data_IF_051645129357
#
_entry.id   IF_051645129357
#
_cell.length_a   1.000
_cell.length_b   1.000
_cell.length_c   1.000
_cell.angle_alpha   90.00
_cell.angle_beta   90.00
_cell.angle_gamma   90.00
#
_symmetry.space_group_name_H-M   'P 1'
#
loop_
_entity.id
_entity.type
_entity.pdbx_description
1 polymer ?
#
# COMPACT_ATOMS: atom_id res chain seq x y z
N UNK A 1 21.00 5.12 4.90
CA UNK A 1 20.14 5.84 5.38
C UNK A 1 18.42 5.13 4.54
N UNK A 2 17.55 5.25 5.77
CA UNK A 2 15.99 4.70 5.48
C UNK A 2 15.77 5.48 4.46
N UNK A 3 15.43 5.20 3.44
CA UNK A 3 14.76 5.67 1.96
C UNK A 3 13.21 6.27 2.12
N UNK A 4 12.88 7.66 2.22
CA UNK A 4 11.72 8.24 2.33
C UNK A 4 10.57 7.84 1.84
N UNK A 5 9.99 6.52 2.24
CA UNK A 5 8.31 6.14 1.62
C UNK A 5 7.64 6.92 0.48
N UNK A 6 7.87 8.27 1.13
CA UNK A 6 6.77 9.15 0.15
C UNK A 6 7.45 9.41 -0.79
N UNK A 7 8.35 9.27 -1.42
CA UNK A 7 9.31 9.34 -2.92
C UNK A 7 8.60 7.93 -3.71
N UNK A 8 7.61 7.25 -3.14
CA UNK A 8 7.57 6.34 -4.27
C UNK A 8 5.77 6.28 -4.07
N UNK A 9 5.40 6.22 -5.77
CA UNK A 9 3.98 5.98 -5.81
C UNK A 9 3.62 5.36 -6.78
N UNK A 10 2.68 4.21 -6.64
CA UNK A 10 2.48 3.14 -7.39
C UNK A 10 0.67 3.39 -8.19
N UNK A 11 0.56 2.67 -9.33
CA UNK A 11 -0.33 2.52 -9.96
C UNK A 11 -0.11 1.01 -9.89
N UNK A 12 -1.30 0.29 -9.18
CA UNK A 12 -1.34 -1.38 -9.60
C UNK A 12 -2.23 -2.04 -10.57
N UNK A 13 -2.32 -2.36 -10.88
CA UNK A 13 -3.62 -2.88 -12.41
C UNK A 13 -4.73 -4.12 -11.25
N UNK A 14 -5.72 -3.92 -12.47
CA UNK A 14 -6.73 -4.73 -11.65
C UNK A 14 -6.22 -5.74 -11.13
N UNK A 15 -5.29 -6.82 -11.35
CA UNK A 15 -5.51 -7.77 -10.71
C UNK A 15 -4.33 -7.98 -9.55
N UNK A 16 -3.76 -6.75 -9.09
CA UNK A 16 -3.46 -6.31 -7.71
C UNK A 16 -4.27 -5.65 -6.38
N UNK A 17 -5.18 -5.71 -6.49
CA UNK A 17 -6.17 -5.26 -5.49
C UNK A 17 -5.52 -5.59 -4.14
N UNK A 18 -5.20 -6.77 -3.71
CA UNK A 18 -4.68 -7.33 -2.74
C UNK A 18 -3.35 -6.45 -1.92
N UNK A 19 -2.68 -6.26 -3.02
CA UNK A 19 -1.04 -5.44 -3.34
C UNK A 19 -1.63 -4.24 -3.10
N UNK A 20 -2.27 -3.36 -3.71
CA UNK A 20 -2.87 -2.32 -3.35
C UNK A 20 -3.18 -1.81 -2.14
N UNK A 21 -4.09 -2.83 -1.55
CA UNK A 21 -4.59 -2.47 -0.47
C UNK A 21 -3.76 -2.92 0.46
N UNK A 22 -2.44 -3.38 0.90
CA UNK A 22 -1.39 -3.65 1.70
C UNK A 22 -0.71 -2.53 1.25
N UNK A 23 -0.35 -1.95 0.40
CA UNK A 23 0.93 -0.73 0.23
C UNK A 23 0.04 0.46 0.74
N UNK A 24 -1.24 0.94 0.17
CA UNK A 24 -1.96 1.66 0.97
C UNK A 24 -1.51 1.63 2.64
N UNK A 25 -1.90 0.75 3.35
CA UNK A 25 -1.80 0.35 4.42
C UNK A 25 -0.95 0.86 5.24
N UNK A 26 0.28 -0.15 4.55
CA UNK A 26 2.15 0.02 4.54
C UNK A 26 2.78 1.97 4.49
N UNK A 27 1.07 2.86 3.98
CA UNK A 27 1.60 3.80 3.68
C UNK A 27 2.13 4.73 2.45
N UNK A 28 2.14 4.15 1.50
CA UNK A 28 2.45 4.06 0.00
C UNK A 28 1.45 4.67 -0.49
N UNK A 29 1.53 6.04 -1.36
CA UNK A 29 0.44 6.43 -2.71
C UNK A 29 0.21 5.30 -3.40
N UNK A 30 -0.84 4.31 -3.35
CA UNK A 30 -1.01 3.72 -4.50
C UNK A 30 -2.83 3.75 -5.26
N UNK A 31 -2.48 4.01 -6.66
CA UNK A 31 -3.92 4.14 -7.20
C UNK A 31 -4.17 2.67 -7.69
N UNK A 32 -5.38 2.09 -7.52
CA UNK A 32 -5.81 0.83 -7.84
C UNK A 32 -6.24 0.87 -8.78
N UNK A 33 -6.43 0.53 -10.28
CA UNK A 33 -7.03 0.56 -11.18
C UNK A 33 -8.15 -0.39 -11.62
N UNK A 34 -9.28 -0.11 -11.87
CA UNK A 34 -10.39 -1.11 -11.93
C UNK A 34 -10.13 -2.19 -13.34
N UNK A 35 -10.96 -2.87 -13.28
CA UNK A 35 -10.70 -3.81 -14.19
C UNK A 35 -11.18 -3.41 -15.62
N UNK A 36 -12.38 -2.36 -15.62
CA UNK A 36 -12.79 -1.75 -17.00
C UNK A 36 -11.75 -0.92 -17.49
N UNK A 37 -10.81 -0.51 -16.54
CA UNK A 37 -9.75 0.63 -17.49
C UNK A 37 -9.18 -0.25 -18.42
N UNK A 38 -9.03 0.39 -19.39
CA UNK A 38 -7.87 0.18 -21.19
C UNK A 38 -6.35 0.43 -20.65
N UNK A 39 -6.00 -0.55 -21.14
CA UNK A 39 -4.11 0.13 -21.03
C UNK A 39 -3.79 1.22 -21.45
N UNK A 40 -4.33 2.15 -22.94
CA UNK A 40 -3.97 3.44 -22.87
C UNK A 40 -4.29 4.30 -21.70
N UNK A 41 -5.53 4.07 -21.24
CA UNK A 41 -5.78 4.68 -19.91
C UNK A 41 -4.26 4.52 -18.91
N UNK A 42 -4.10 3.58 -18.98
CA UNK A 42 -3.13 3.53 -17.62
C UNK A 42 -1.69 4.11 -18.42
N UNK A 43 -1.60 3.73 -19.24
CA UNK A 43 -0.65 4.53 -19.61
C UNK A 43 -0.66 6.12 -19.62
N UNK A 44 -1.50 6.81 -20.10
CA UNK A 44 -1.93 8.32 -19.80
C UNK A 44 -1.89 7.99 -18.25
N UNK A 45 -2.33 7.68 -17.75
CA UNK A 45 -2.10 7.91 -15.91
C UNK A 45 -0.61 7.85 -15.67
N UNK A 46 0.24 7.32 -16.44
CA UNK A 46 1.61 6.85 -16.04
C UNK A 46 2.26 8.17 -16.76
N UNK A 47 2.09 8.59 -17.96
CA UNK A 47 2.31 9.76 -18.43
C UNK A 47 2.61 10.96 -17.04
N UNK A 48 0.93 10.89 -17.17
CA UNK A 48 0.79 12.48 -16.17
C UNK A 48 0.91 12.20 -14.62
N UNK A 49 1.23 10.85 -13.65
CA UNK A 49 1.66 10.96 -12.54
C UNK A 49 3.32 10.49 -12.12
N UNK A 50 3.87 10.08 -13.28
CA UNK A 50 5.09 9.70 -13.11
C UNK A 50 5.45 8.49 -11.79
N UNK A 51 4.19 7.48 -11.51
CA UNK A 51 4.17 6.78 -10.60
C UNK A 51 4.86 5.30 -10.99
N UNK A 52 5.20 4.35 -10.49
CA UNK A 52 5.58 3.16 -10.70
C UNK A 52 4.41 2.26 -10.96
N UNK A 53 4.48 1.70 -12.33
CA UNK A 53 3.61 0.87 -12.55
C UNK A 53 4.09 -0.94 -11.74
N UNK A 54 2.87 -1.53 -11.10
CA UNK A 54 2.91 -2.93 -10.74
C UNK A 54 1.30 -3.55 -11.38
N UNK A 55 2.34 -4.93 -12.37
CA UNK A 55 1.65 -5.39 -13.00
C UNK A 55 1.55 -6.82 -13.55
N UNK A 56 0.40 -8.14 -13.01
CA UNK A 56 0.62 -9.00 -13.41
C UNK A 56 0.60 -9.39 -15.21
N UNK A 57 -0.11 -8.40 -15.36
CA UNK A 57 0.02 -8.65 -17.41
C UNK A 57 0.92 -8.16 -18.02
N UNK A 58 1.53 -9.18 -18.97
CA UNK A 58 3.06 -9.29 -19.34
C UNK A 58 3.09 -8.29 -20.59
N UNK A 59 1.85 -7.90 -21.50
CA UNK A 59 1.67 -7.33 -22.38
C UNK A 59 1.60 -6.06 -22.14
N UNK A 60 1.01 -5.35 -21.06
CA UNK A 60 0.90 -4.20 -20.36
C UNK A 60 2.26 -3.87 -19.84
N UNK A 61 2.94 -4.81 -18.85
CA UNK A 61 4.42 -4.67 -18.97
C UNK A 61 5.44 -4.39 -19.78
N UNK A 62 5.42 -4.73 -21.08
CA UNK A 62 6.08 -4.59 -22.32
C UNK A 62 6.14 -3.53 -22.62
N UNK A 63 4.40 -3.06 -23.37
CA UNK A 63 4.18 -2.12 -23.53
C UNK A 63 4.79 -0.61 -22.44
N UNK A 64 4.90 -0.67 -21.45
CA UNK A 64 5.20 0.53 -20.25
C UNK A 64 6.54 0.39 -20.18
N UNK A 65 7.37 -0.70 -20.33
CA UNK A 65 8.84 -0.53 -20.72
C UNK A 65 9.02 -0.04 -22.24
N UNK A 66 8.58 -0.06 -23.47
CA UNK A 66 8.94 0.54 -24.61
C UNK A 66 8.62 1.32 -24.96
N UNK A 67 7.72 2.48 -23.86
CA UNK A 67 7.85 3.80 -23.53
C UNK A 67 8.55 4.63 -22.21
N UNK A 68 9.46 3.46 -21.89
CA UNK A 68 10.73 3.80 -20.76
C UNK A 68 9.85 4.11 -19.27
N UNK A 69 8.69 3.72 -18.70
CA UNK A 69 8.34 4.35 -17.61
C UNK A 69 9.13 3.08 -16.41
N UNK A 70 8.76 3.47 -15.77
CA UNK A 70 9.08 3.01 -14.91
C UNK A 70 8.14 1.66 -14.14
N UNK A 71 8.10 0.75 -14.21
CA UNK A 71 7.11 -1.00 -14.44
C UNK A 71 8.12 -1.91 -13.31
N UNK A 72 7.58 -2.81 -12.64
CA UNK A 72 7.91 -3.98 -11.94
C UNK A 72 6.50 -4.87 -12.24
N UNK A 73 6.80 -6.00 -12.50
CA UNK A 73 6.55 -7.19 -13.03
C UNK A 73 5.94 -7.56 -11.57
N UNK A 74 5.15 -8.35 -11.72
CA UNK A 74 4.28 -8.83 -10.18
C UNK A 74 3.90 -10.82 -10.54
N UNK A 75 4.63 -11.28 -10.26
CA UNK A 75 4.04 -12.88 -10.46
C UNK A 75 3.15 -13.32 -9.69
N UNK A 76 2.43 -14.53 -9.51
CA UNK A 76 1.30 -15.44 -8.99
C UNK A 76 1.99 -15.64 -7.66
N UNK A 77 2.62 -15.21 -6.97
CA UNK A 77 3.58 -15.28 -6.21
C UNK A 77 2.57 -15.52 -4.83
N UNK A 78 2.67 -15.47 -3.51
CA UNK A 78 2.15 -15.17 -2.10
C UNK A 78 2.52 -14.11 -2.25
N UNK A 79 1.77 -13.02 -1.14
CA UNK A 79 1.49 -11.80 -0.91
C UNK A 79 2.47 -11.19 0.00
N UNK A 80 3.27 -12.31 0.41
CA UNK A 80 4.63 -11.63 1.09
C UNK A 80 6.13 -11.14 -0.27
N UNK A 81 5.78 -12.19 -0.89
CA UNK A 81 6.85 -12.43 -1.89
C UNK A 81 6.82 -11.09 -3.12
N UNK A 82 5.60 -11.05 -3.47
CA UNK A 82 5.01 -9.75 -4.19
C UNK A 82 5.21 -8.73 -3.42
N UNK A 83 5.56 -8.55 -2.09
CA UNK A 83 5.56 -7.02 -1.53
C UNK A 83 7.30 -6.98 -1.59
N UNK A 84 8.13 -8.23 -0.76
CA UNK A 84 9.12 -8.29 -1.38
C UNK A 84 10.10 -7.91 -2.90
N UNK A 85 9.44 -8.40 -3.42
CA UNK A 85 9.73 -8.32 -4.79
C UNK A 85 9.40 -6.45 -5.67
N UNK A 86 8.59 -6.16 -5.00
CA UNK A 86 7.96 -4.89 -4.87
C UNK A 86 9.53 -4.02 -4.55
N UNK A 87 9.81 -4.18 -3.20
CA UNK A 87 10.63 -3.46 -2.16
C UNK A 87 12.09 -3.65 -2.62
N UNK A 88 12.48 -4.45 -3.00
CA UNK A 88 13.70 -4.95 -3.45
C UNK A 88 14.11 -4.43 -4.81
N UNK A 89 13.23 -4.13 -5.97
CA UNK A 89 13.27 -3.51 -7.06
C UNK A 89 13.56 -1.94 -6.81
N UNK A 90 13.18 -1.23 -5.79
CA UNK A 90 12.97 -0.02 -4.84
C UNK A 90 14.18 0.21 -3.99
N UNK A 91 15.03 -1.09 -3.62
CA UNK A 91 16.03 -1.08 -2.72
C UNK A 91 16.02 -0.56 -1.70
N UNK A 92 13.79 -0.80 -1.26
CA UNK A 92 13.75 -0.44 0.22
C UNK A 92 14.15 -1.42 1.01
N UNK A 93 15.09 -1.22 1.72
CA UNK A 93 15.78 -2.40 2.67
C UNK A 93 15.00 -2.42 4.00
N UNK A 94 13.90 -1.36 3.90
CA UNK A 94 13.10 -1.58 5.88
C UNK A 94 11.84 -0.71 5.75
N UNK A 95 10.87 -1.17 6.22
CA UNK A 95 9.55 -0.54 6.22
C UNK A 95 9.02 -0.53 8.00
N UNK A 96 9.09 0.81 8.05
CA UNK A 96 8.63 1.31 9.26
C UNK A 96 7.57 0.77 9.78
N UNK A 97 7.08 0.05 10.60
CA UNK A 97 5.95 -0.25 11.07
C UNK A 97 4.92 1.28 11.52
N UNK A 98 5.62 2.12 11.99
CA UNK A 98 4.74 3.78 12.48
C UNK A 98 4.10 4.26 11.47
N UNK A 99 4.72 3.77 10.11
CA UNK A 99 3.85 4.23 8.68
C UNK A 99 2.48 3.69 8.26
N UNK A 100 2.24 2.71 9.53
CA UNK A 100 1.19 1.97 8.97
C UNK A 100 -0.18 2.90 9.38
N UNK A 101 -1.21 2.93 8.37
CA UNK A 101 -2.36 3.67 8.86
C UNK A 101 -2.11 5.32 8.05
N UNK A 102 -1.37 5.63 7.48
CA UNK A 102 -1.07 7.55 6.80
C UNK A 102 -2.06 6.89 6.05
N UNK A 103 -2.37 5.83 5.28
CA UNK A 103 -3.59 6.21 4.21
C UNK A 103 -4.51 4.85 4.38
N UNK A 104 -5.78 5.59 3.58
CA UNK A 104 -6.98 4.74 3.45
C UNK A 104 -6.87 3.79 2.57
N UNK A 105 -6.81 2.31 3.19
CA UNK A 105 -7.00 1.34 2.82
C UNK A 105 -8.08 0.86 1.24
N UNK A 106 -8.91 2.07 1.21
CA UNK A 106 -9.90 1.70 0.28
C UNK A 106 -9.86 2.76 -0.62
N UNK A 107 -9.78 4.45 -0.77
CA UNK A 107 -9.88 5.19 -1.37
C UNK A 107 -7.86 5.99 -1.21
N UNK A 108 -7.00 5.40 -0.96
CA UNK A 108 -5.74 5.89 -0.79
C UNK A 108 -5.82 7.30 -0.66
N UNK A 109 -6.51 7.87 0.19
CA UNK A 109 -6.46 9.18 1.29
C UNK A 109 -5.48 9.64 1.99
N UNK A 110 -5.15 10.34 2.63
CA UNK A 110 -4.81 10.05 3.87
C UNK A 110 -5.37 10.29 4.91
N UNK A 111 -5.14 9.74 5.70
CA UNK A 111 -5.61 9.52 7.42
C UNK A 111 -5.91 10.31 8.24
N UNK A 112 -6.95 10.81 9.15
CA UNK A 112 -6.27 11.49 9.89
C UNK A 112 -7.12 11.10 11.51
N UNK A 113 -6.09 11.70 12.46
CA UNK A 113 -5.95 11.34 13.77
C UNK A 113 -8.05 11.85 14.13
N UNK A 114 -8.33 11.06 15.26
CA UNK A 114 -9.65 11.72 16.10
C UNK A 114 -9.11 12.19 17.25
N UNK A 115 -9.20 13.33 17.34
CA UNK A 115 -8.54 14.03 18.98
C UNK A 115 -10.47 13.53 19.78
N UNK A 116 -11.11 13.51 20.19
CA UNK A 116 -12.12 13.44 20.22
C UNK A 116 -12.83 12.10 19.60
N UNK A 117 -12.43 11.06 20.60
CA UNK A 117 -12.81 9.78 20.71
C UNK A 117 -14.28 9.67 20.96
N UNK A 118 -15.10 10.59 21.71
CA UNK A 118 -16.26 10.25 22.01
C UNK A 118 -17.41 10.64 20.73
N UNK A 119 -16.63 11.39 19.83
CA UNK A 119 -17.62 11.61 18.65
C UNK A 119 -17.95 10.62 17.69
N UNK A 120 -17.03 9.57 18.64
CA UNK A 120 -17.26 8.06 17.29
C UNK A 120 -17.80 6.74 18.26
N UNK A 121 -17.90 7.03 19.50
CA UNK A 121 -18.81 6.23 20.43
C UNK A 121 -19.42 5.51 20.08
N UNK A 122 -20.50 5.71 19.03
CA UNK A 122 -22.26 5.56 18.63
C UNK A 122 -21.58 4.26 16.99
N UNK A 123 -20.22 4.50 16.39
CA UNK A 123 -19.66 4.30 15.21
C UNK A 123 -19.48 2.67 15.23
N UNK A 124 -18.72 2.69 16.33
CA UNK A 124 -17.50 1.46 16.63
C UNK A 124 -18.29 0.43 17.99
N UNK A 125 -18.16 -0.50 17.78
CA UNK A 125 -18.93 -1.31 19.03
C UNK A 125 -18.21 -1.05 20.10
N UNK A 126 -18.71 -0.77 21.33
CA UNK A 126 -18.05 -0.87 23.19
C UNK A 126 -17.16 -1.56 22.77
N UNK A 127 -16.80 -2.44 23.01
CA UNK A 127 -15.35 -3.16 23.14
C UNK A 127 -14.59 -2.66 22.19
N UNK A 128 -14.52 -2.64 21.15
CA UNK A 128 -13.83 -1.76 20.16
C UNK A 128 -12.78 -0.08 20.98
N UNK A 129 -13.95 0.42 21.32
CA UNK A 129 -14.00 1.91 21.71
C UNK A 129 -13.27 1.95 23.24
N UNK A 130 -13.49 0.88 24.06
CA UNK A 130 -12.77 0.62 25.42
C UNK A 130 -11.31 0.08 25.20
N UNK A 131 -10.91 -0.58 24.08
CA UNK A 131 -9.88 -1.25 24.08
C UNK A 131 -8.87 -0.70 22.64
N UNK A 132 -9.50 0.59 22.51
CA UNK A 132 -8.45 0.96 21.61
C UNK A 132 -7.99 2.89 22.33
N UNK A 133 -7.06 3.02 22.10
CA UNK A 133 -7.11 4.96 22.42
C UNK A 133 -7.23 5.75 21.40
N UNK A 134 -6.68 5.29 20.26
CA UNK A 134 -6.30 5.95 19.06
C UNK A 134 -7.56 5.54 17.85
N UNK A 135 -7.88 6.67 17.62
CA UNK A 135 -8.58 6.40 16.33
C UNK A 135 -8.67 7.47 15.12
N UNK A 136 -8.79 6.74 13.40
CA UNK A 136 -8.48 7.65 12.58
C UNK A 136 -9.62 7.80 11.43
N UNK A 137 -9.72 8.88 10.82
CA UNK A 137 -11.10 8.75 9.74
C UNK A 137 -10.28 8.97 8.54
N UNK A 138 -10.78 8.51 7.45
CA UNK A 138 -10.77 8.66 6.30
C UNK A 138 -11.19 10.52 5.72
N UNK A 139 -10.92 11.47 5.16
CA UNK A 139 -12.10 12.45 4.93
C UNK A 139 -12.98 12.16 4.27
N UNK A 140 -12.00 11.57 2.90
CA UNK A 140 -13.39 10.95 1.31
C UNK A 140 -13.90 10.05 1.88
N UNK A 141 -13.93 8.93 2.32
CA UNK A 141 -14.65 7.98 2.18
C UNK A 141 -15.67 7.81 3.96
N UNK A 142 -14.72 8.43 4.81
CA UNK A 142 -15.66 8.21 6.13
C UNK A 142 -15.37 7.41 6.86
N UNK A 143 -14.30 5.96 6.20
CA UNK A 143 -13.99 4.66 7.09
C UNK A 143 -13.52 5.31 7.80
N UNK A 144 -13.38 4.28 9.07
CA UNK A 144 -12.86 4.37 10.69
C UNK A 144 -11.66 3.47 10.89
N UNK A 145 -10.93 3.74 11.57
CA UNK A 145 -9.70 3.33 11.54
C UNK A 145 -8.78 2.82 12.78
N UNK A 146 -8.76 1.75 13.64
CA UNK A 146 -8.12 1.72 15.51
C UNK A 146 -6.92 0.69 15.00
N UNK A 147 -6.39 0.16 16.04
CA UNK A 147 -5.30 -0.41 16.34
C UNK A 147 -5.74 -1.78 16.13
N UNK A 148 -6.55 -2.46 16.09
CA UNK A 148 -6.93 -3.75 16.19
C UNK A 148 -6.01 -4.64 15.97
N UNK A 149 -6.83 -6.10 16.43
CA UNK A 149 -6.37 -7.20 15.48
C UNK A 149 -5.82 -7.10 14.27
N UNK A 150 -6.37 -6.51 13.37
CA UNK A 150 -5.97 -6.23 11.94
C UNK A 150 -4.34 -6.17 11.62
N UNK A 151 -3.74 -4.61 13.04
CA UNK A 151 -2.54 -4.64 12.54
C UNK A 151 -2.03 -5.29 13.32
N UNK A 152 -1.91 -5.92 14.33
CA UNK A 152 -0.89 -6.57 14.99
C UNK A 152 -0.28 -7.30 13.54
N UNK A 153 -1.24 -8.00 13.02
CA UNK A 153 -1.00 -9.10 11.82
C UNK A 153 -0.52 -8.26 10.64
N UNK A 154 -0.78 -6.84 10.20
CA UNK A 154 0.23 -6.10 9.35
C UNK A 154 1.94 -6.11 10.02
N UNK A 155 1.66 -5.22 10.88
CA UNK A 155 3.19 -5.49 12.00
C UNK A 155 4.33 -6.64 11.93
N UNK A 156 3.55 -8.06 12.07
CA UNK A 156 4.16 -9.15 12.04
C UNK A 156 4.53 -9.63 10.92
N UNK A 157 3.59 -8.71 9.79
CA UNK A 157 3.84 -9.07 7.80
C UNK A 157 5.10 -7.70 7.70
N UNK A 158 5.23 -6.95 8.53
CA UNK A 158 6.35 -6.21 8.54
C UNK A 158 7.63 -6.54 9.04
N UNK A 159 7.65 -7.13 10.00
CA UNK A 159 8.54 -7.64 10.65
C UNK A 159 8.81 -9.00 9.60
N UNK A 160 8.10 -9.77 9.34
CA UNK A 160 8.98 -10.67 7.61
C UNK A 160 9.56 -10.57 7.26
N UNK A 161 8.94 -9.54 6.23
CA UNK A 161 9.31 -9.00 5.30
C UNK A 161 10.89 -8.33 5.68
N UNK A 162 10.86 -7.32 6.70
CA UNK A 162 12.52 -6.46 7.20
C UNK A 162 13.18 -7.56 7.61
N UNK A 163 13.06 -8.50 8.01
CA UNK A 163 13.99 -9.71 8.12
C UNK A 163 14.69 -10.51 6.39
N UNK A 164 13.67 -10.66 5.90
CA UNK A 164 13.88 -10.80 4.66
C UNK A 164 14.98 -10.26 3.52
N UNK A 165 14.65 -8.79 3.89
CA UNK A 165 15.39 -7.59 3.21
C UNK A 165 16.90 -7.18 3.68
N UNK A 166 16.89 -7.87 5.01
CA UNK A 166 17.73 -7.73 5.76
C UNK A 166 18.66 -8.72 5.63
N UNK A 167 18.16 -10.10 5.24
CA UNK A 167 19.34 -11.16 5.48
C UNK A 167 19.62 -11.35 3.98
N UNK A 168 18.77 -10.39 2.91
CA UNK A 168 19.17 -10.50 1.57
C UNK A 168 20.83 -9.37 1.01
N UNK A 169 21.29 -8.63 2.13
CA UNK A 169 22.45 -7.99 2.34
C UNK A 169 23.71 -8.77 2.64
N UNK A 170 23.47 -10.11 2.65
CA UNK A 170 24.46 -11.00 3.16
C UNK A 170 25.12 -12.29 1.88
N UNK A 171 24.18 -11.63 0.69
CA UNK A 171 24.78 -12.59 -0.93
C UNK A 171 25.34 -11.06 -1.65
#
# INVERSE_FOLDING_TARGET
>A
MIKNIENYSFIADAMLGKIAKKLRILGFDTIYILPSTNDTEILDLLINTKRILLTSDKELFYRSKQYKYNSIFINKNTEIENLITIFSNLEIKFIDPRLTYNRCSICNDKLEIIEDADLIKNQVYQTIFKNNKEFYRCKKCNKLYWHGSHIKNIILLIEKINKILDSSRCL
#
